data_IF_845407581060
#
_entry.id   IF_845407581060
#
_cell.length_a   1.000
_cell.length_b   1.000
_cell.length_c   1.000
_cell.angle_alpha   90.00
_cell.angle_beta   90.00
_cell.angle_gamma   90.00
#
_symmetry.space_group_name_H-M   'P 1'
#
loop_
_entity.id
_entity.type
_entity.pdbx_description
1 polymer ?
#
# COMPACT_ATOMS: atom_id res chain seq x y z
N UNK A 1 32.93 -7.27 -3.53
CA UNK A 1 31.53 -7.73 -3.52
C UNK A 1 30.60 -7.05 -2.56
N UNK A 2 29.14 -7.25 -2.99
CA UNK A 2 28.09 -7.10 -1.68
C UNK A 2 28.53 -8.05 -1.14
N UNK A 3 28.50 -7.66 0.28
CA UNK A 3 28.47 -8.46 1.66
C UNK A 3 27.08 -9.30 1.90
N UNK A 4 25.79 -9.27 1.21
CA UNK A 4 25.02 -9.92 0.99
C UNK A 4 23.92 -8.67 0.29
N UNK A 5 23.05 -9.91 -0.70
CA UNK A 5 21.91 -9.12 -1.76
C UNK A 5 20.81 -8.50 -0.74
N UNK A 6 20.43 -8.53 0.38
CA UNK A 6 19.42 -7.94 1.88
C UNK A 6 20.51 -6.67 2.53
N UNK A 7 21.47 -6.41 1.96
CA UNK A 7 22.18 -4.88 2.38
C UNK A 7 21.49 -3.97 1.71
N UNK A 8 20.85 -3.85 0.40
CA UNK A 8 19.53 -3.04 0.59
C UNK A 8 18.29 -2.73 0.77
N UNK A 9 18.26 -3.56 2.19
CA UNK A 9 17.24 -3.32 2.87
C UNK A 9 17.48 -2.89 4.40
N UNK A 10 18.92 -2.95 4.51
CA UNK A 10 18.95 -2.35 6.11
C UNK A 10 19.04 -1.12 6.11
N UNK A 11 18.00 -0.56 7.17
CA UNK A 11 17.37 0.75 7.86
C UNK A 11 19.16 1.41 8.87
N UNK A 12 20.01 0.55 8.92
CA UNK A 12 21.00 0.78 9.92
C UNK A 12 22.10 1.74 9.42
N UNK A 13 21.81 2.17 8.21
CA UNK A 13 23.37 3.05 7.46
C UNK A 13 23.39 4.17 8.48
N UNK A 14 24.33 4.60 9.35
CA UNK A 14 24.61 5.43 10.61
C UNK A 14 25.40 6.40 9.73
N UNK A 15 24.85 7.58 8.99
CA UNK A 15 25.36 8.31 9.32
C UNK A 15 24.92 9.29 10.18
N UNK A 16 26.03 9.16 10.82
CA UNK A 16 26.42 10.18 12.50
C UNK A 16 25.62 9.64 13.24
N UNK A 17 25.43 8.75 13.59
CA UNK A 17 24.46 7.29 14.46
C UNK A 17 22.76 7.74 14.18
N UNK A 18 22.58 8.18 12.85
CA UNK A 18 20.97 8.34 13.02
C UNK A 18 20.75 7.75 11.43
N UNK A 19 19.47 6.77 12.05
CA UNK A 19 19.17 6.48 10.83
C UNK A 19 17.94 7.03 10.15
N UNK A 20 19.03 7.71 8.76
CA UNK A 20 18.39 8.59 7.71
C UNK A 20 17.77 8.03 6.68
N UNK A 21 17.85 6.69 6.69
CA UNK A 21 16.97 5.76 5.63
C UNK A 21 15.58 5.88 5.43
N UNK A 22 14.87 6.65 6.79
CA UNK A 22 13.64 6.41 6.70
C UNK A 22 12.98 8.11 6.20
N UNK A 23 14.07 8.95 6.08
CA UNK A 23 13.84 10.56 5.50
C UNK A 23 13.24 10.16 3.94
N UNK A 24 13.74 9.00 3.67
CA UNK A 24 12.91 8.25 2.09
C UNK A 24 11.46 8.50 2.10
N UNK A 25 10.84 8.20 3.39
CA UNK A 25 9.44 8.45 3.49
C UNK A 25 8.76 9.91 3.16
N UNK A 26 9.60 11.04 3.57
CA UNK A 26 8.97 12.21 3.65
C UNK A 26 9.31 12.78 2.30
N UNK A 27 10.43 12.45 1.01
CA UNK A 27 10.34 12.89 -0.37
C UNK A 27 8.97 12.63 -1.04
N UNK A 28 8.14 11.82 -0.82
CA UNK A 28 7.44 11.49 -1.49
C UNK A 28 6.41 12.39 -1.58
N UNK A 29 6.48 13.00 -0.16
CA UNK A 29 5.33 14.07 0.22
C UNK A 29 5.45 15.79 -0.43
N UNK A 30 7.03 15.71 -1.14
CA UNK A 30 7.37 17.03 -1.69
C UNK A 30 6.72 17.26 -3.22
N UNK A 31 7.00 15.75 -3.76
CA UNK A 31 6.47 15.08 -5.04
C UNK A 31 5.26 16.13 -5.65
N UNK A 32 3.91 16.13 -4.21
CA UNK A 32 2.34 16.67 -4.56
C UNK A 32 2.43 18.20 -5.06
N UNK A 33 1.90 18.68 -5.73
CA UNK A 33 1.85 19.32 -6.62
C UNK A 33 1.17 20.56 -5.12
N UNK A 34 1.75 21.88 -5.46
CA UNK A 34 1.75 23.02 -4.12
C UNK A 34 0.89 24.12 -5.46
N UNK A 35 -0.31 24.50 -4.89
CA UNK A 35 -1.02 25.60 -5.17
C UNK A 35 -0.53 26.69 -4.99
N UNK A 36 0.26 27.34 -5.89
CA UNK A 36 0.89 28.83 -5.32
C UNK A 36 0.53 29.36 -5.90
N UNK A 37 -0.33 29.50 -7.30
CA UNK A 37 -0.46 30.25 -8.36
C UNK A 37 -1.74 30.30 -8.32
N UNK A 38 -2.68 30.97 -8.58
CA UNK A 38 -4.33 31.56 -9.48
C UNK A 38 -4.62 30.25 -10.07
N UNK A 39 -3.80 30.67 -11.45
CA UNK A 39 -3.74 29.42 -12.30
C UNK A 39 -2.94 28.13 -11.78
N UNK A 40 -3.56 26.75 -12.12
CA UNK A 40 -2.88 25.58 -11.99
C UNK A 40 -1.63 25.50 -13.09
N UNK A 41 -1.22 24.89 -12.27
CA UNK A 41 0.00 24.21 -13.80
C UNK A 41 -0.41 22.81 -13.57
N UNK A 42 -0.09 22.39 -15.48
CA UNK A 42 -0.66 21.40 -15.91
C UNK A 42 -0.38 20.24 -14.79
N UNK A 43 0.49 19.70 -14.12
CA UNK A 43 0.93 19.11 -13.13
C UNK A 43 -0.52 19.11 -11.99
N UNK A 44 -0.59 19.70 -11.67
CA UNK A 44 -1.80 20.35 -10.80
C UNK A 44 -3.10 19.69 -11.26
N UNK A 45 -3.52 20.56 -12.53
CA UNK A 45 -4.50 19.73 -13.37
C UNK A 45 -4.78 18.12 -13.22
N UNK A 46 -3.56 17.40 -13.90
CA UNK A 46 -3.51 16.10 -13.76
C UNK A 46 -3.71 15.32 -12.60
N UNK A 47 -2.90 15.93 -11.40
CA UNK A 47 -3.49 15.58 -10.57
C UNK A 47 -4.54 15.90 -9.62
N UNK A 48 -5.31 16.83 -9.80
CA UNK A 48 -6.86 17.32 -9.72
C UNK A 48 -7.81 16.44 -9.95
N UNK A 49 -7.30 15.89 -11.65
CA UNK A 49 -8.36 15.18 -12.11
C UNK A 49 -8.59 14.18 -11.39
N UNK A 50 -7.27 12.97 -11.23
CA UNK A 50 -7.15 11.67 -10.45
C UNK A 50 -7.48 11.66 -9.34
N UNK A 51 -7.30 12.78 -8.33
CA UNK A 51 -8.20 12.78 -7.06
C UNK A 51 -9.34 12.92 -7.42
N UNK A 52 -10.12 13.70 -8.05
CA UNK A 52 -11.85 13.77 -8.33
C UNK A 52 -11.98 12.36 -9.01
N UNK A 53 -11.55 11.78 -9.91
CA UNK A 53 -11.71 10.12 -10.14
C UNK A 53 -12.04 9.47 -9.09
N UNK A 54 -10.94 9.49 -7.93
CA UNK A 54 -10.92 8.83 -6.76
C UNK A 54 -11.92 9.19 -6.59
N UNK A 55 -12.19 10.05 -5.66
CA UNK A 55 -13.28 10.73 -5.15
C UNK A 55 -14.57 10.17 -5.33
N UNK A 56 -15.28 9.92 -6.53
CA UNK A 56 -15.96 9.59 -7.12
C UNK A 56 -16.32 8.26 -6.99
N UNK A 57 -15.27 7.76 -7.34
CA UNK A 57 -15.21 5.96 -7.03
C UNK A 57 -15.38 5.53 -5.45
N UNK A 58 -14.69 6.40 -4.78
CA UNK A 58 -14.75 6.06 -2.97
C UNK A 58 -15.85 6.42 -3.30
N UNK A 59 -16.72 7.25 -3.20
CA UNK A 59 -18.34 7.91 -3.27
C UNK A 59 -19.32 6.54 -3.58
N UNK A 60 -18.78 6.61 -4.38
CA UNK A 60 -20.04 5.23 -4.80
C UNK A 60 -19.96 4.13 -3.84
N UNK A 61 -18.93 3.31 -3.67
CA UNK A 61 -18.45 2.56 -2.50
C UNK A 61 -18.89 2.85 -0.91
N UNK A 62 -18.77 4.04 -0.78
CA UNK A 62 -19.18 4.41 0.56
C UNK A 62 -21.10 4.87 0.80
N UNK A 63 -21.52 4.54 -0.64
CA UNK A 63 -22.80 4.86 -0.87
C UNK A 63 -23.92 6.31 0.28
N UNK A 64 -25.13 6.46 0.05
CA UNK A 64 -25.53 7.27 0.70
C UNK A 64 -25.49 7.37 2.05
N UNK A 65 -24.74 6.56 2.93
CA UNK A 65 -24.28 6.11 4.10
C UNK A 65 -22.51 7.16 4.82
N UNK A 66 -22.40 7.51 3.74
CA UNK A 66 -21.21 8.04 3.49
C UNK A 66 -21.06 9.61 4.60
N UNK A 67 -20.49 9.55 5.75
CA UNK A 67 -20.13 11.08 5.90
C UNK A 67 -19.28 12.09 5.19
N UNK A 68 -19.58 13.02 5.39
CA UNK A 68 -18.75 14.22 4.15
C UNK A 68 -17.83 14.35 4.45
N UNK A 69 -16.74 14.12 3.96
CA UNK A 69 -15.09 14.41 3.91
C UNK A 69 -14.39 12.60 4.49
N UNK A 70 -15.74 11.48 4.52
CA UNK A 70 -14.38 10.73 4.51
C UNK A 70 -13.59 9.81 3.65
N UNK A 71 -13.76 10.35 2.52
CA UNK A 71 -13.25 10.26 1.32
C UNK A 71 -11.40 10.54 1.14
N UNK A 72 -11.84 11.68 2.22
CA UNK A 72 -10.12 12.39 1.76
C UNK A 72 -9.11 11.43 2.73
N UNK A 73 -9.54 10.83 3.48
CA UNK A 73 -8.66 9.65 4.51
C UNK A 73 -8.05 8.91 3.69
N UNK A 74 -9.06 7.63 2.72
CA UNK A 74 -8.60 7.30 1.38
C UNK A 74 -8.01 7.76 0.61
N UNK A 75 -8.18 8.82 -0.04
CA UNK A 75 -7.06 9.56 -1.16
C UNK A 75 -5.85 9.75 -0.69
N UNK A 76 -5.90 10.48 0.77
CA UNK A 76 -4.33 10.43 1.03
C UNK A 76 -3.55 9.43 1.58
N UNK A 77 -4.25 8.27 1.88
CA UNK A 77 -3.60 7.11 2.06
C UNK A 77 -2.59 6.61 0.73
N UNK A 78 -3.84 6.37 -0.18
CA UNK A 78 -3.81 6.27 -1.68
C UNK A 78 -2.71 6.88 -2.35
N UNK A 79 -2.48 8.20 -1.99
CA UNK A 79 -1.49 9.38 -2.75
C UNK A 79 0.05 8.80 -1.79
N UNK A 80 0.11 8.76 -0.36
CA UNK A 80 1.65 8.47 0.48
C UNK A 80 1.63 6.53 -0.46
N UNK A 81 1.07 6.20 -0.37
CA UNK A 81 1.26 4.82 -0.85
C UNK A 81 2.05 4.99 -2.27
N UNK A 82 1.43 5.84 -2.89
CA UNK A 82 1.77 5.18 -4.58
C UNK A 82 3.09 6.35 -4.40
N UNK A 83 3.21 7.21 -3.92
CA UNK A 83 4.54 8.02 -4.04
C UNK A 83 5.82 7.37 -3.84
N UNK A 84 5.70 6.61 -2.56
CA UNK A 84 6.56 5.70 -1.43
C UNK A 84 7.08 4.61 -2.33
N UNK A 85 6.07 3.82 -2.65
CA UNK A 85 6.63 2.68 -4.24
C UNK A 85 6.97 3.10 -5.24
N UNK A 86 6.29 4.27 -5.86
CA UNK A 86 7.47 4.68 -6.83
C UNK A 86 8.31 5.40 -6.98
N UNK A 87 8.37 5.93 -6.00
CA UNK A 87 9.67 6.57 -5.38
C UNK A 87 11.03 5.40 -5.33
N UNK A 88 10.50 4.27 -4.79
CA UNK A 88 11.28 2.92 -4.35
C UNK A 88 11.82 2.09 -5.53
N UNK A 89 11.54 2.48 -6.77
CA UNK A 89 11.64 1.67 -7.96
C UNK A 89 13.10 2.23 -8.49
N UNK A 90 13.17 3.79 -8.50
CA UNK A 90 14.62 4.82 -8.41
C UNK A 90 15.61 4.02 -7.83
N UNK A 91 16.80 3.69 -8.62
CA UNK A 91 18.36 3.80 -8.30
C UNK A 91 18.78 4.25 -7.60
N UNK A 92 19.08 3.68 -6.05
CA UNK A 92 19.58 3.79 -4.77
C UNK A 92 18.58 4.87 -3.56
N UNK A 93 17.50 5.10 -4.14
CA UNK A 93 16.52 4.83 -3.17
C UNK A 93 15.76 3.90 -2.15
N UNK A 94 15.96 4.37 -0.75
CA UNK A 94 15.61 3.46 -0.13
C UNK A 94 14.33 3.03 -0.10
N UNK A 95 13.87 2.26 -0.50
CA UNK A 95 12.04 1.85 -0.19
C UNK A 95 11.89 1.49 0.86
N UNK A 96 11.08 2.68 1.48
CA UNK A 96 10.58 2.53 3.04
C UNK A 96 9.46 1.25 3.14
N UNK A 97 8.32 1.37 2.19
CA UNK A 97 7.55 0.36 1.93
C UNK A 97 7.51 -0.84 1.79
N UNK A 98 9.26 -1.62 1.45
CA UNK A 98 9.42 -2.72 2.16
C UNK A 98 9.60 -3.24 3.41
N UNK A 99 9.49 -2.05 4.28
CA UNK A 99 9.35 -2.50 5.64
C UNK A 99 7.92 -2.67 6.27
N UNK A 100 8.26 -4.17 6.80
CA UNK A 100 6.07 -4.23 6.91
C UNK A 100 6.15 -3.27 8.52
N UNK A 101 6.82 -3.00 8.97
CA UNK A 101 6.79 -2.07 10.02
C UNK A 101 6.10 -0.39 10.07
N UNK A 102 6.52 -0.19 8.36
CA UNK A 102 5.88 0.74 7.85
C UNK A 102 4.00 0.23 7.34
N UNK A 103 3.92 -0.82 6.59
CA UNK A 103 3.19 -1.15 5.98
C UNK A 103 1.67 -1.17 7.19
N UNK A 104 2.45 -2.10 8.30
CA UNK A 104 1.76 -1.97 9.29
C UNK A 104 1.36 -1.02 10.17
N UNK A 105 2.35 -0.35 10.01
CA UNK A 105 1.75 1.56 10.84
C UNK A 105 1.05 2.13 10.31
N UNK A 106 0.47 1.41 8.99
CA UNK A 106 -0.28 2.60 8.30
C UNK A 106 -1.93 1.81 8.47
N UNK A 107 -1.64 0.25 7.89
CA UNK A 107 -3.10 -0.93 8.17
C UNK A 107 -3.77 -0.90 9.45
N UNK A 108 -2.96 -1.36 10.65
CA UNK A 108 -3.33 -0.78 12.41
C UNK A 108 -4.42 -0.54 12.47
N UNK A 109 -3.70 0.81 12.66
CA UNK A 109 -4.74 2.10 13.02
C UNK A 109 -5.80 2.33 12.26
N UNK A 110 -5.85 2.49 11.34
CA UNK A 110 -7.12 2.50 10.36
C UNK A 110 -8.11 1.33 10.68
N UNK A 111 -7.66 0.41 10.82
CA UNK A 111 -8.34 -0.78 10.64
C UNK A 111 -8.74 -1.16 12.47
N UNK A 112 -8.01 -0.49 13.52
CA UNK A 112 -8.38 -0.27 14.70
C UNK A 112 -9.46 0.65 15.01
N UNK A 113 -9.47 1.72 14.52
CA UNK A 113 -10.55 3.27 14.11
C UNK A 113 -11.52 2.30 13.81
N UNK A 114 -11.63 1.71 12.75
CA UNK A 114 -12.99 1.17 12.04
C UNK A 114 -13.76 0.06 13.27
N UNK A 115 -13.33 -0.50 14.25
CA UNK A 115 -13.61 -1.47 14.84
C UNK A 115 -13.96 -1.06 16.27
N UNK A 116 -13.44 0.31 16.49
CA UNK A 116 -13.67 0.60 18.20
C UNK A 116 -15.14 1.56 17.93
N UNK A 117 -15.03 2.13 15.98
CA UNK A 117 -16.06 2.81 15.76
C UNK A 117 -17.42 1.80 15.60
N UNK A 118 -17.38 0.36 15.00
CA UNK A 118 -18.17 -0.32 15.17
C UNK A 118 -18.73 -0.83 16.37
N UNK A 119 -17.65 -0.88 17.71
CA UNK A 119 -18.42 -1.55 18.81
C UNK A 119 -18.83 -0.54 19.46
N UNK A 120 -18.51 0.63 19.06
CA UNK A 120 -19.46 2.15 19.98
C UNK A 120 -20.69 2.51 19.74
N UNK A 121 -20.76 2.25 17.90
CA UNK A 121 -22.28 2.79 17.27
C UNK A 121 -23.22 1.41 17.07
N UNK A 122 -23.07 0.54 17.27
CA UNK A 122 -23.55 -0.49 16.18
C UNK A 122 -23.09 -2.14 16.93
N UNK A 123 -23.00 -2.02 17.86
CA UNK A 123 -23.31 -3.20 18.93
C UNK A 123 -23.30 -4.40 18.52
N UNK A 124 -24.99 -4.83 18.33
CA UNK A 124 -26.10 -5.41 17.70
C UNK A 124 -26.07 -6.06 16.04
N UNK A 125 -25.36 -4.95 15.43
CA UNK A 125 -25.00 -4.95 13.84
C UNK A 125 -23.68 -5.84 13.83
N UNK A 126 -22.84 -5.56 14.62
CA UNK A 126 -21.32 -6.17 14.76
C UNK A 126 -21.53 -7.83 15.06
N UNK A 127 -22.07 -7.99 15.81
CA UNK A 127 -22.38 -9.69 16.48
C UNK A 127 -23.23 -9.97 15.64
N UNK A 128 -23.96 -9.66 14.75
CA UNK A 128 -25.01 -9.97 14.11
C UNK A 128 -24.16 -10.72 12.83
N UNK A 129 -23.11 -9.67 12.27
CA UNK A 129 -22.12 -9.92 11.52
C UNK A 129 -21.33 -10.84 11.33
N UNK A 130 -20.52 -11.64 12.82
CA UNK A 130 -19.78 -12.77 12.98
C UNK A 130 -20.25 -14.09 12.35
N UNK A 131 -21.95 -14.28 12.35
CA UNK A 131 -22.77 -15.22 11.68
C UNK A 131 -23.43 -15.52 11.20
N UNK A 132 -22.63 -15.65 9.51
CA UNK A 132 -23.31 -15.80 8.77
C UNK A 132 -24.96 -16.21 8.55
N UNK A 133 -25.87 -15.53 8.09
CA UNK A 133 -27.77 -16.07 8.11
C UNK A 133 -27.53 -17.42 7.51
N UNK A 134 -28.29 -18.24 8.26
CA UNK A 134 -28.60 -19.73 7.66
C UNK A 134 -27.54 -20.82 8.06
N UNK A 135 -26.74 -20.56 9.21
CA UNK A 135 -25.96 -21.75 9.64
C UNK A 135 -26.73 -22.86 10.72
N UNK A 136 -26.98 -24.05 10.33
CA UNK A 136 -27.13 -24.92 11.52
C UNK A 136 -26.71 -24.52 12.89
N UNK A 137 -27.28 -24.75 13.90
CA UNK A 137 -26.88 -24.19 15.21
C UNK A 137 -26.03 -25.29 16.15
N UNK A 138 -25.38 -25.99 15.62
CA UNK A 138 -24.12 -26.80 16.01
C UNK A 138 -22.89 -26.10 15.67
N UNK A 139 -22.75 -25.71 14.51
CA UNK A 139 -21.79 -25.37 14.12
C UNK A 139 -21.28 -23.70 14.12
N UNK A 140 -22.68 -22.57 14.42
CA UNK A 140 -22.32 -21.50 14.67
C UNK A 140 -21.35 -21.25 15.84
N UNK A 141 -20.79 -21.88 16.76
CA UNK A 141 -19.50 -21.35 17.60
C UNK A 141 -18.29 -21.82 16.86
N UNK A 142 -17.90 -22.25 16.17
CA UNK A 142 -16.73 -22.64 15.49
C UNK A 142 -16.65 -21.66 14.24
N UNK A 143 -17.88 -21.17 13.37
CA UNK A 143 -17.75 -20.27 12.08
C UNK A 143 -17.77 -18.93 13.47
N UNK A 144 -17.95 -18.68 13.89
CA UNK A 144 -17.61 -17.00 14.74
C UNK A 144 -16.87 -17.02 14.98
N UNK A 145 -15.83 -18.21 15.72
CA UNK A 145 -13.89 -18.09 15.85
C UNK A 145 -13.18 -17.87 14.63
N UNK A 146 -14.17 -18.33 13.14
CA UNK A 146 -13.23 -18.10 11.88
C UNK A 146 -13.29 -17.01 11.52
N UNK A 147 -14.66 -15.93 11.63
CA UNK A 147 -14.85 -14.87 11.42
C UNK A 147 -14.43 -13.88 12.35
N UNK A 148 -14.15 -14.30 13.36
CA UNK A 148 -13.07 -13.10 14.23
C UNK A 148 -11.35 -13.60 14.06
N UNK A 149 -11.11 -14.50 13.67
CA UNK A 149 -10.13 -14.54 13.07
C UNK A 149 -9.86 -13.63 11.99
N UNK A 150 -10.66 -14.22 11.16
CA UNK A 150 -10.30 -13.15 9.24
C UNK A 150 -10.66 -12.02 9.55
N UNK A 151 -11.22 -11.39 10.68
CA UNK A 151 -11.64 -10.67 11.05
C UNK A 151 -10.04 -9.28 11.33
N UNK A 152 -9.29 -10.20 12.02
CA UNK A 152 -7.97 -9.87 12.52
C UNK A 152 -6.49 -9.95 11.63
N UNK A 153 -6.95 -10.88 10.68
CA UNK A 153 -5.79 -10.87 9.80
C UNK A 153 -5.86 -9.90 8.58
N UNK A 154 -6.92 -9.50 8.20
CA UNK A 154 -7.58 -8.87 7.40
C UNK A 154 -6.51 -6.96 7.50
N UNK A 155 -6.27 -6.54 8.38
CA UNK A 155 -5.41 -5.30 8.30
C UNK A 155 -3.82 -6.43 8.06
N UNK A 156 -3.70 -7.22 8.32
CA UNK A 156 -1.83 -8.06 8.54
C UNK A 156 -1.97 -8.78 6.77
N UNK A 157 -2.78 -9.14 6.31
CA UNK A 157 -2.52 -8.92 5.06
C UNK A 157 -2.86 -8.38 4.02
N UNK A 158 -3.32 -7.00 4.15
CA UNK A 158 -3.19 -5.77 3.27
C UNK A 158 -1.55 -5.61 3.46
N UNK A 159 -1.25 -5.82 5.00
CA UNK A 159 0.26 -4.81 5.11
C UNK A 159 1.43 -5.76 4.31
N UNK A 160 1.36 -7.21 4.34
CA UNK A 160 1.84 -7.87 4.47
C UNK A 160 2.07 -7.92 2.63
N UNK A 161 0.70 -8.12 2.13
CA UNK A 161 0.76 -7.59 0.40
C UNK A 161 1.24 -7.01 -0.16
N UNK A 162 1.15 -4.89 0.27
CA UNK A 162 2.34 -3.90 0.42
C UNK A 162 4.01 -4.33 0.22
N UNK A 163 4.47 -5.37 1.16
CA UNK A 163 5.46 -4.98 1.68
C UNK A 163 6.41 -5.99 0.92
N UNK A 164 5.64 -7.09 0.85
CA UNK A 164 5.83 -8.46 0.08
C UNK A 164 6.21 -8.30 -1.73
N UNK A 165 5.57 -7.63 -2.64
CA UNK A 165 5.36 -7.15 -3.31
C UNK A 165 6.49 -6.05 -3.84
N UNK A 166 6.94 -5.01 -2.73
CA UNK A 166 8.01 -4.37 -2.82
C UNK A 166 9.36 -5.14 -2.80
N UNK A 167 9.44 -5.94 -1.81
CA UNK A 167 10.34 -6.61 -1.45
C UNK A 167 11.15 -7.57 -2.62
N UNK A 168 10.13 -8.07 -3.24
CA UNK A 168 10.33 -9.08 -4.35
C UNK A 168 10.62 -8.47 -5.64
N UNK A 169 10.10 -7.63 -6.04
CA UNK A 169 10.62 -7.25 -6.78
C UNK A 169 11.70 -6.46 -7.07
N UNK A 170 12.17 -5.49 -6.22
CA UNK A 170 13.29 -5.33 -5.64
C UNK A 170 14.50 -5.99 -5.35
N UNK A 171 14.13 -7.57 -5.21
CA UNK A 171 15.05 -8.43 -5.13
C UNK A 171 15.52 -8.92 -6.08
N UNK A 172 14.38 -9.64 -7.38
CA UNK A 172 14.25 -9.82 -8.23
C UNK A 172 15.25 -8.68 -9.58
N UNK A 173 14.85 -7.54 -9.15
CA UNK A 173 15.84 -6.32 -10.09
C UNK A 173 17.37 -6.43 -10.00
N UNK A 174 17.61 -6.91 -8.55
CA UNK A 174 19.09 -6.76 -8.28
C UNK A 174 19.60 -7.99 -8.56
N UNK A 175 18.81 -8.94 -8.54
CA UNK A 175 19.35 -10.46 -9.05
C UNK A 175 19.70 -10.31 -10.51
N UNK A 176 18.71 -9.84 -11.39
CA UNK A 176 19.23 -9.91 -12.61
C UNK A 176 19.97 -8.99 -13.09
N UNK A 177 20.24 -7.46 -12.37
CA UNK A 177 21.30 -6.96 -12.37
C UNK A 177 23.13 -7.24 -12.01
N UNK A 178 22.55 -8.38 -11.07
CA UNK A 178 23.86 -8.54 -10.59
C UNK A 178 25.03 -9.57 -11.46
N UNK A 179 24.03 -10.29 -12.29
CA UNK A 179 24.32 -11.43 -12.91
C UNK A 179 24.81 -10.98 -14.92
N UNK A 180 24.56 -10.20 -14.81
CA UNK A 180 24.56 -8.96 -15.88
C UNK A 180 26.33 -9.04 -16.34
N UNK A 181 27.00 -8.33 -15.34
CA UNK A 181 28.69 -8.64 -15.72
C UNK A 181 29.17 -9.90 -16.03
N UNK A 182 28.99 -11.27 -15.77
CA UNK A 182 29.03 -12.59 -15.90
C UNK A 182 28.64 -12.92 -17.50
N UNK A 183 28.24 -12.57 -18.16
CA UNK A 183 27.34 -12.60 -19.13
C UNK A 183 28.02 -12.22 -20.48
N UNK A 184 27.61 -13.43 -21.80
CA UNK A 184 28.33 -13.09 -22.66
C UNK A 184 27.74 -11.40 -23.43
N UNK A 185 27.95 -10.85 -24.63
CA UNK A 185 27.26 -9.42 -25.43
C UNK A 185 26.00 -10.18 -25.92
N UNK A 186 25.98 -11.03 -26.14
CA UNK A 186 24.63 -11.78 -27.30
C UNK A 186 23.62 -11.92 -26.56
N UNK A 187 23.94 -12.67 -24.84
CA UNK A 187 22.73 -12.55 -23.65
C UNK A 187 22.88 -11.58 -23.03
N UNK A 188 23.79 -10.68 -22.79
CA UNK A 188 23.34 -9.12 -22.37
C UNK A 188 22.29 -8.59 -22.86
N UNK A 189 21.84 -8.38 -24.33
CA UNK A 189 20.87 -7.88 -24.83
C UNK A 189 19.66 -8.10 -24.42
N UNK A 190 19.69 -9.60 -24.62
CA UNK A 190 18.43 -10.19 -23.70
C UNK A 190 17.65 -9.82 -22.43
N UNK A 191 18.94 -9.75 -21.89
CA UNK A 191 18.56 -9.32 -20.37
C UNK A 191 18.43 -8.12 -20.14
N UNK A 192 18.99 -7.16 -20.60
CA UNK A 192 18.41 -5.38 -20.49
C UNK A 192 16.65 -6.06 -20.89
N UNK A 193 16.34 -6.30 -22.51
CA UNK A 193 15.07 -6.63 -22.39
C UNK A 193 14.04 -6.60 -21.52
N UNK A 194 14.19 -8.15 -20.67
CA UNK A 194 13.60 -8.46 -19.59
C UNK A 194 13.69 -7.54 -18.37
N UNK A 195 15.19 -6.84 -18.16
CA UNK A 195 15.30 -5.75 -16.71
C UNK A 195 14.07 -4.46 -17.27
N UNK A 196 13.64 -4.01 -18.43
CA UNK A 196 12.87 -3.32 -18.95
C UNK A 196 11.69 -3.95 -19.04
N UNK A 197 11.36 -4.57 -19.17
CA UNK A 197 10.19 -5.71 -19.33
C UNK A 197 9.75 -5.15 -17.55
N UNK A 198 10.49 -6.08 -16.90
CA UNK A 198 10.46 -6.33 -15.51
C UNK A 198 10.09 -4.53 -14.57
N UNK A 199 11.17 -3.82 -15.04
CA UNK A 199 10.72 -2.73 -14.36
C UNK A 199 9.43 -2.38 -14.84
N UNK A 200 8.33 -2.19 -16.15
CA UNK A 200 7.12 -1.58 -16.43
C UNK A 200 6.11 -2.19 -15.37
N UNK A 201 6.42 -3.57 -15.80
CA UNK A 201 5.82 -4.88 -14.79
C UNK A 201 5.20 -4.15 -13.53
N UNK A 202 7.03 -3.70 -12.48
CA UNK A 202 6.81 -3.37 -11.29
C UNK A 202 6.06 -1.91 -10.90
N UNK A 203 6.15 -0.86 -12.09
CA UNK A 203 6.04 0.27 -11.99
C UNK A 203 4.47 0.12 -12.32
N UNK A 204 3.68 -1.41 -13.05
CA UNK A 204 2.43 -1.36 -12.94
C UNK A 204 1.82 -1.94 -11.71
N UNK A 205 2.69 -2.76 -10.82
CA UNK A 205 2.29 -3.30 -9.74
C UNK A 205 2.19 -2.26 -8.85
N UNK A 206 3.07 -0.92 -8.44
CA UNK A 206 3.41 -0.17 -7.50
C UNK A 206 1.83 0.69 -7.30
N UNK A 207 1.41 1.00 -9.00
CA UNK A 207 -0.19 1.82 -8.81
C UNK A 207 -1.15 0.80 -8.33
N UNK A 208 -0.93 -0.42 -9.09
CA UNK A 208 -2.38 -1.48 -8.22
C UNK A 208 -2.20 -1.85 -6.95
N UNK A 209 -1.16 -1.75 -6.27
CA UNK A 209 -1.27 -1.76 -4.27
C UNK A 209 -1.40 -0.77 -4.33
N UNK A 210 -1.25 0.45 -4.31
CA UNK A 210 -1.59 1.62 -3.84
C UNK A 210 -3.09 1.73 -3.96
N UNK A 211 -3.92 1.41 -4.77
CA UNK A 211 -5.34 1.32 -5.71
C UNK A 211 -5.95 0.57 -4.43
N UNK A 212 -5.68 -0.91 -4.91
CA UNK A 212 -6.39 -1.86 -3.88
C UNK A 212 -6.19 -1.99 -2.66
N UNK A 213 -4.77 -1.24 -2.12
CA UNK A 213 -5.39 -1.05 -0.53
C UNK A 213 -5.86 0.29 0.21
N UNK A 214 -6.34 1.36 -0.95
CA UNK A 214 -7.34 2.34 -0.71
C UNK A 214 -8.73 1.78 -0.61
N UNK A 215 -9.07 0.81 -2.23
CA UNK A 215 -10.36 0.43 -2.33
C UNK A 215 -10.50 -0.83 -0.85
N UNK A 216 -9.87 -1.54 -0.78
CA UNK A 216 -10.03 -2.73 0.29
C UNK A 216 -10.37 -1.84 1.91
N UNK A 217 -9.62 -1.04 2.54
CA UNK A 217 -9.88 0.32 3.34
C UNK A 217 -11.37 0.52 3.23
N UNK A 218 -11.85 1.08 2.00
CA UNK A 218 -12.68 1.82 1.90
C UNK A 218 -14.35 0.81 2.01
N UNK A 219 -13.91 -0.44 1.68
CA UNK A 219 -15.00 -1.15 1.81
C UNK A 219 -15.27 -1.87 3.33
N UNK A 220 -13.55 -1.88 4.23
CA UNK A 220 -13.51 -2.03 5.20
C UNK A 220 -14.53 -0.92 6.11
N UNK A 221 -14.65 0.32 5.53
CA UNK A 221 -15.64 0.90 6.25
C UNK A 221 -17.02 1.09 5.70
N UNK A 222 -17.16 0.57 5.02
CA UNK A 222 -18.49 0.89 4.32
C UNK A 222 -19.11 -0.60 4.87
N UNK A 223 -18.84 -1.81 5.21
CA UNK A 223 -18.85 -2.63 6.21
C UNK A 223 -19.47 -2.43 7.78
N UNK A 224 -18.80 -1.77 7.91
CA UNK A 224 -18.92 -1.08 9.32
C UNK A 224 -20.18 -0.12 9.88
N UNK A 225 -20.70 0.77 8.67
CA UNK A 225 -21.01 1.75 8.85
C UNK A 225 -22.45 1.17 8.06
#
# INVERSE_FOLDING_TARGET
MMTNLFSVFDPSTSILNMSLNWSSTFIGLLVIPSLFWFMPSRYSLIWNKVLLTLHQEFKTLLGPTGHIGSTFIFISLFSLILFNNFLGLFPYIFTSSAHLTLTLALALPLWLSFMIYGWINHTQHMFAHLVPQGTPPVLMPFMVCIETISNVIRPGTLAVRLAANMIAGHLLLTLLGNTGPSLTYSILSLLIIAQIALLVLEAAVAIIQSYVFAVLSTLYASEVN
#
